data_IF_647505307642
#
_entry.id   IF_647505307642
#
_cell.length_a   1.000
_cell.length_b   1.000
_cell.length_c   1.000
_cell.angle_alpha   90.00
_cell.angle_beta   90.00
_cell.angle_gamma   90.00
#
_symmetry.space_group_name_H-M   'P 1'
#
loop_
_entity.id
_entity.type
_entity.pdbx_description
1 polymer ?
#
# COMPACT_ATOMS: atom_id res chain seq x y z
N UNK A 1 -2.24 -17.13 16.70
CA UNK A 1 -2.92 -15.37 16.18
C UNK A 1 -1.79 -14.57 16.35
N UNK A 2 -2.45 -13.59 14.98
CA UNK A 2 -2.03 -12.47 14.76
C UNK A 2 -2.65 -11.42 15.45
N UNK A 3 -1.83 -9.99 15.57
CA UNK A 3 -2.44 -8.94 15.97
C UNK A 3 -2.13 -7.63 15.36
N UNK A 4 -3.43 -7.35 14.95
CA UNK A 4 -2.77 -5.67 14.24
C UNK A 4 -3.64 -4.78 15.06
N UNK A 5 -2.70 -3.56 14.57
CA UNK A 5 -2.79 -2.44 15.62
C UNK A 5 -3.77 -1.07 14.83
N UNK A 6 -4.93 -0.80 14.82
CA UNK A 6 -5.23 0.45 14.08
C UNK A 6 -4.89 1.54 14.72
N UNK A 7 -4.06 1.86 14.42
CA UNK A 7 -3.62 3.66 14.75
C UNK A 7 -4.24 4.66 14.42
N UNK A 8 -4.17 6.11 15.13
CA UNK A 8 -5.03 6.61 14.78
C UNK A 8 -4.18 8.04 13.85
N UNK A 9 -3.74 7.76 12.81
CA UNK A 9 -2.98 8.81 12.00
C UNK A 9 -3.29 10.45 12.05
N UNK A 10 -4.78 10.28 11.95
CA UNK A 10 -5.28 11.79 11.98
C UNK A 10 -5.68 12.58 12.76
N UNK A 11 -5.88 11.94 14.22
CA UNK A 11 -5.97 12.37 15.81
C UNK A 11 -7.23 12.66 16.27
N UNK A 12 -7.84 12.04 15.40
CA UNK A 12 -9.73 11.84 15.64
C UNK A 12 -9.68 11.60 17.27
N UNK A 13 -10.50 12.41 18.05
CA UNK A 13 -10.65 12.36 19.35
C UNK A 13 -11.68 11.59 19.86
N UNK A 14 -12.50 10.72 19.07
CA UNK A 14 -14.18 10.06 19.42
C UNK A 14 -13.70 8.31 19.11
N UNK A 15 -12.88 8.16 19.81
CA UNK A 15 -12.58 6.59 19.57
C UNK A 15 -13.21 5.75 19.80
N UNK A 16 -14.48 6.09 20.87
CA UNK A 16 -15.65 5.29 21.15
C UNK A 16 -16.63 4.88 19.43
N UNK A 17 -16.75 5.91 19.06
CA UNK A 17 -17.52 6.25 18.11
C UNK A 17 -16.88 5.44 16.66
N UNK A 18 -15.97 5.70 16.67
CA UNK A 18 -15.04 4.88 15.12
C UNK A 18 -14.85 3.88 15.95
N UNK A 19 -14.63 3.06 16.67
CA UNK A 19 -14.89 1.98 17.28
C UNK A 19 -16.36 1.17 16.81
N UNK A 20 -17.33 1.65 17.57
CA UNK A 20 -18.50 1.77 16.56
C UNK A 20 -19.02 1.40 15.70
N UNK A 21 -18.16 2.64 14.97
CA UNK A 21 -18.47 2.55 13.66
C UNK A 21 -18.09 1.43 12.58
N UNK A 22 -16.79 0.97 13.45
CA UNK A 22 -15.81 -0.56 12.41
C UNK A 22 -17.11 -1.64 12.87
N UNK A 23 -17.73 -1.96 14.00
CA UNK A 23 -18.82 -2.77 14.24
C UNK A 23 -19.72 -2.67 13.87
N UNK A 24 -20.48 -1.22 13.50
CA UNK A 24 -21.65 -1.37 12.52
C UNK A 24 -21.52 -1.67 10.74
N UNK A 25 -19.95 -1.31 10.73
CA UNK A 25 -20.13 -2.22 9.22
C UNK A 25 -19.99 -3.44 9.10
N UNK A 26 -19.21 -3.93 10.28
CA UNK A 26 -19.46 -5.62 10.20
C UNK A 26 -21.11 -6.29 10.32
N UNK A 27 -22.01 -5.11 10.58
CA UNK A 27 -23.55 -5.75 10.96
C UNK A 27 -23.89 -5.28 9.64
N UNK A 28 -23.34 -4.49 8.74
CA UNK A 28 -23.93 -4.62 7.19
C UNK A 28 -24.28 -6.05 6.47
N UNK A 29 -23.34 -7.02 7.20
CA UNK A 29 -23.08 -8.22 6.28
C UNK A 29 -24.13 -9.25 6.83
N UNK A 30 -25.21 -8.93 6.39
CA UNK A 30 -26.07 -9.82 7.03
C UNK A 30 -26.22 -11.13 6.98
N UNK A 31 -26.40 -12.03 7.51
CA UNK A 31 -26.61 -13.45 7.05
C UNK A 31 -24.67 -13.72 6.55
N UNK A 32 -23.57 -13.59 6.59
CA UNK A 32 -22.38 -13.91 6.87
C UNK A 32 -21.70 -13.40 7.98
N UNK A 33 -21.94 -12.93 8.32
CA UNK A 33 -21.13 -12.06 9.63
C UNK A 33 -21.84 -11.82 11.11
N UNK A 34 -21.61 -12.78 11.78
CA UNK A 34 -22.34 -12.28 13.48
C UNK A 34 -21.14 -11.32 14.33
N UNK A 35 -21.45 -10.59 14.98
CA UNK A 35 -20.98 -9.29 16.00
C UNK A 35 -21.71 -10.04 17.29
N UNK A 36 -20.80 -10.57 18.27
CA UNK A 36 -21.10 -10.69 19.80
C UNK A 36 -20.63 -9.26 20.33
N UNK A 37 -21.05 -8.38 20.95
CA UNK A 37 -20.57 -7.87 21.93
C UNK A 37 -20.61 -7.61 23.22
N UNK A 38 -19.39 -8.23 23.92
CA UNK A 38 -18.74 -8.70 25.23
C UNK A 38 -18.94 -7.28 26.13
N UNK A 39 -18.34 -6.03 25.78
CA UNK A 39 -18.68 -5.22 26.31
C UNK A 39 -18.94 -3.79 25.58
N UNK A 40 -18.50 -2.35 25.77
CA UNK A 40 -18.79 -1.20 24.68
C UNK A 40 -17.59 -1.42 24.31
N UNK A 41 -16.14 -2.11 24.61
CA UNK A 41 -15.32 -1.71 23.98
C UNK A 41 -14.51 -3.57 23.35
N UNK A 42 -15.14 -3.95 23.94
CA UNK A 42 -15.46 -5.28 22.98
C UNK A 42 -16.05 -6.22 22.25
N UNK A 43 -15.64 -6.62 21.05
CA UNK A 43 -16.43 -7.49 20.35
C UNK A 43 -15.99 -8.36 19.84
N UNK A 44 -16.63 -10.09 19.72
CA UNK A 44 -16.23 -10.64 18.66
C UNK A 44 -16.74 -11.16 17.79
N UNK A 45 -16.00 -11.62 16.18
CA UNK A 45 -16.75 -11.44 15.30
C UNK A 45 -16.84 -12.76 14.26
N UNK A 46 -17.66 -13.00 13.97
CA UNK A 46 -18.00 -14.97 13.55
C UNK A 46 -18.40 -14.46 12.54
N UNK A 47 -17.48 -15.81 11.52
CA UNK A 47 -18.24 -15.77 9.85
C UNK A 47 -18.69 -17.03 9.84
N UNK A 48 -19.92 -17.27 9.65
CA UNK A 48 -20.78 -18.28 9.68
C UNK A 48 -20.29 -18.89 8.56
N UNK A 49 -20.50 -20.33 9.02
CA UNK A 49 -19.92 -21.42 8.26
C UNK A 49 -18.34 -21.99 7.61
N UNK A 50 -17.68 -20.98 8.76
CA UNK A 50 -16.32 -20.75 8.73
C UNK A 50 -16.08 -21.19 10.35
N UNK A 51 -14.49 -21.17 10.48
CA UNK A 51 -14.10 -21.40 11.84
C UNK A 51 -13.08 -20.25 12.02
N UNK A 52 -13.73 -19.57 11.33
CA UNK A 52 -12.86 -17.63 11.90
C UNK A 52 -13.08 -16.33 12.57
N UNK A 53 -12.58 -16.50 13.51
CA UNK A 53 -12.98 -15.90 14.24
C UNK A 53 -12.09 -14.27 14.83
N UNK A 54 -12.57 -13.40 14.85
CA UNK A 54 -11.65 -12.01 15.55
C UNK A 54 -12.63 -11.48 16.52
N UNK A 55 -11.16 -11.21 17.16
CA UNK A 55 -11.21 -10.36 18.36
C UNK A 55 -10.89 -8.91 17.96
N UNK A 56 -12.31 -8.17 18.59
CA UNK A 56 -11.40 -6.17 18.49
C UNK A 56 -11.57 -5.89 19.83
N UNK A 57 -10.83 -5.03 20.46
CA UNK A 57 -10.72 -4.27 21.46
C UNK A 57 -10.28 -3.08 21.45
N UNK A 58 -10.82 -2.06 22.02
CA UNK A 58 -10.86 -0.57 22.14
C UNK A 58 -9.61 -0.44 23.95
N UNK A 59 -8.63 0.18 23.46
CA UNK A 59 -7.50 0.19 24.56
C UNK A 59 -7.89 1.56 25.54
N UNK A 60 -7.25 1.89 26.08
CA UNK A 60 -7.34 3.05 27.24
C UNK A 60 -6.59 4.02 26.55
N UNK A 61 -5.66 3.55 25.95
CA UNK A 61 -4.82 4.54 24.53
C UNK A 61 -5.56 5.00 23.64
N UNK A 62 -7.06 4.52 23.51
CA UNK A 62 -7.84 4.70 22.11
C UNK A 62 -7.86 3.88 20.53
N UNK A 63 -6.38 3.28 20.91
CA UNK A 63 -6.14 2.39 20.08
C UNK A 63 -6.79 1.00 19.97
N UNK A 64 -7.29 0.51 19.10
CA UNK A 64 -7.96 -0.78 18.50
C UNK A 64 -7.35 -1.72 18.08
N UNK A 65 -7.19 -2.90 19.22
CA UNK A 65 -6.43 -4.27 18.52
C UNK A 65 -7.08 -5.12 17.89
N UNK A 66 -6.90 -5.73 16.93
CA UNK A 66 -7.67 -7.03 16.11
C UNK A 66 -6.73 -8.23 16.10
N UNK A 67 -7.46 -9.03 16.82
CA UNK A 67 -6.62 -10.46 16.97
C UNK A 67 -7.61 -11.44 16.53
N UNK A 68 -6.85 -12.06 15.14
CA UNK A 68 -7.35 -12.95 14.47
C UNK A 68 -6.42 -14.06 13.89
N UNK A 69 -7.33 -15.21 13.55
CA UNK A 69 -6.45 -16.72 13.07
C UNK A 69 -5.52 -16.28 12.04
N UNK A 70 -4.17 -16.94 11.96
CA UNK A 70 -3.66 -17.10 10.57
C UNK A 70 -4.33 -17.23 8.85
N UNK A 71 -5.75 -17.59 9.40
CA UNK A 71 -5.70 -17.86 7.83
C UNK A 71 -7.29 -16.69 7.88
N UNK A 72 -7.46 -15.61 8.31
CA UNK A 72 -8.41 -14.66 8.49
C UNK A 72 -7.77 -13.56 7.24
N UNK A 73 -7.99 -13.70 6.70
CA UNK A 73 -7.47 -12.20 5.64
C UNK A 73 -8.69 -11.30 5.77
N UNK A 74 -9.91 -11.96 5.94
CA UNK A 74 -10.88 -11.71 5.69
C UNK A 74 -11.46 -9.57 6.30
N UNK A 75 -11.31 -10.39 7.69
CA UNK A 75 -11.62 -9.66 8.72
C UNK A 75 -10.58 -8.30 8.82
N UNK A 76 -9.48 -8.41 8.27
CA UNK A 76 -8.62 -7.23 8.30
C UNK A 76 -8.65 -6.64 6.57
N UNK A 77 -8.88 -7.46 5.83
CA UNK A 77 -9.63 -6.36 4.84
C UNK A 77 -10.95 -5.67 5.01
N UNK A 78 -11.45 -6.08 5.34
CA UNK A 78 -13.30 -5.93 5.76
C UNK A 78 -12.79 -4.38 6.69
N UNK A 79 -12.03 -4.28 7.41
CA UNK A 79 -11.73 -3.34 8.68
C UNK A 79 -10.91 -2.62 8.03
N UNK A 80 -9.85 -3.02 7.04
CA UNK A 80 -8.75 -1.28 5.76
C UNK A 80 -10.05 -0.58 5.02
N UNK A 81 -11.01 -1.53 4.46
CA UNK A 81 -11.80 -0.33 3.72
C UNK A 81 -12.66 0.62 4.67
N UNK A 82 -12.84 0.51 5.71
CA UNK A 82 -13.34 1.56 6.62
C UNK A 82 -12.06 2.24 7.22
N UNK A 83 -11.53 1.32 8.29
CA UNK A 83 -10.32 2.24 9.10
C UNK A 83 -9.92 3.40 8.18
N UNK A 84 -9.23 3.85 7.08
CA UNK A 84 -8.71 4.88 6.28
C UNK A 84 -10.52 6.29 6.34
N UNK A 85 -11.78 5.67 6.30
CA UNK A 85 -12.44 6.88 6.38
C UNK A 85 -12.87 7.46 7.82
N UNK A 86 -12.16 6.82 8.44
CA UNK A 86 -12.31 6.73 10.07
C UNK A 86 -10.85 7.35 10.67
N UNK A 87 -9.70 7.81 9.78
CA UNK A 87 -9.04 8.27 9.98
C UNK A 87 -7.64 6.88 10.78
N UNK A 88 -8.20 5.97 11.00
CA UNK A 88 -7.08 5.01 10.88
C UNK A 88 -6.10 4.17 9.72
N UNK A 89 -4.92 4.25 10.44
CA UNK A 89 -4.05 2.53 9.47
C UNK A 89 -4.40 1.63 10.47
N UNK A 90 -4.32 0.39 9.45
CA UNK A 90 -3.71 -1.01 10.24
C UNK A 90 -2.79 -1.35 10.32
N UNK A 91 -1.93 -1.37 11.07
CA UNK A 91 -0.32 -1.89 11.64
C UNK A 91 -0.66 -3.11 11.96
N UNK A 92 0.61 -3.85 11.02
CA UNK A 92 0.92 -5.25 11.23
C UNK A 92 2.45 -5.15 11.82
N UNK A 93 2.30 -6.19 13.29
CA UNK A 93 4.02 -5.63 13.66
C UNK A 93 4.48 -6.44 13.52
N UNK A 94 4.07 -7.62 12.37
CA UNK A 94 5.32 -8.79 12.62
C UNK A 94 5.92 -8.48 11.30
N UNK A 95 5.34 -7.51 10.31
CA UNK A 95 6.29 -7.06 9.45
C UNK A 95 6.31 -5.86 9.50
N UNK A 96 6.34 -5.04 10.95
CA UNK A 96 6.76 -3.73 10.93
C UNK A 96 6.19 -2.58 10.51
N UNK A 97 4.87 -2.92 9.85
CA UNK A 97 4.69 -1.88 8.77
C UNK A 97 2.89 -1.62 8.84
N UNK A 98 2.43 -1.03 8.37
CA UNK A 98 1.21 -0.34 7.53
C UNK A 98 0.48 -1.09 6.83
N UNK A 99 -0.41 -1.69 7.14
CA UNK A 99 -1.15 -2.18 5.34
C UNK A 99 -1.14 -1.17 4.32
N UNK A 100 -0.70 -1.40 3.40
CA UNK A 100 -1.82 -0.48 2.28
C UNK A 100 -3.07 -0.22 2.00
N UNK A 101 -2.98 1.20 1.95
CA UNK A 101 -4.50 1.10 1.64
C UNK A 101 -5.29 1.18 0.85
N UNK A 102 -4.54 0.34 -0.46
CA UNK A 102 -5.68 -0.44 -1.24
C UNK A 102 -6.38 -1.55 -0.82
N UNK A 103 -7.20 -2.04 -0.59
CA UNK A 103 -8.27 -3.07 -0.89
C UNK A 103 -7.58 -4.37 -1.19
N UNK A 104 -7.31 -4.24 -2.55
CA UNK A 104 -6.78 -5.35 -3.40
C UNK A 104 -5.62 -6.00 -2.98
N UNK A 105 -4.87 -5.39 -2.25
CA UNK A 105 -3.10 -6.02 -1.94
C UNK A 105 -3.33 -6.59 -0.69
N UNK A 106 -2.95 -7.82 -0.29
CA UNK A 106 -3.42 -8.92 0.33
C UNK A 106 -2.11 -8.90 1.11
N UNK A 107 -2.31 -8.84 2.56
CA UNK A 107 -1.31 -9.62 3.57
C UNK A 107 -0.71 -10.53 3.65
N UNK A 108 0.15 -10.97 3.42
CA UNK A 108 0.74 -12.53 2.76
C UNK A 108 0.97 -13.04 4.87
N UNK A 109 1.01 -12.16 5.42
CA UNK A 109 0.56 -12.77 6.89
C UNK A 109 -0.44 -13.64 7.38
N UNK A 110 -1.80 -13.15 6.72
CA UNK A 110 -2.93 -13.94 6.96
C UNK A 110 -3.42 -14.69 5.75
N UNK A 111 -2.41 -15.02 4.86
CA UNK A 111 -2.94 -15.87 3.67
C UNK A 111 -2.01 -17.11 3.67
N UNK A 112 -2.84 -18.17 3.66
CA UNK A 112 -1.83 -19.24 3.27
C UNK A 112 -1.43 -19.45 2.17
N UNK A 113 -0.32 -19.35 1.55
CA UNK A 113 -0.25 -18.98 0.12
C UNK A 113 0.44 -20.84 -0.66
N UNK A 114 0.03 -21.54 -1.70
CA UNK A 114 0.11 -22.12 -2.41
C UNK A 114 1.41 -22.91 -2.21
N UNK A 115 1.75 -24.30 -1.37
CA UNK A 115 3.04 -24.36 -1.41
C UNK A 115 3.70 -24.40 -2.78
N UNK A 116 3.65 -24.64 -4.48
CA UNK A 116 3.73 -24.40 -5.08
C UNK A 116 4.70 -23.39 -5.40
N UNK A 117 3.90 -22.22 -5.15
CA UNK A 117 4.52 -20.43 -5.02
C UNK A 117 5.32 -20.54 -4.40
N UNK A 118 5.02 -20.76 -3.20
CA UNK A 118 6.33 -20.46 -1.85
C UNK A 118 7.67 -21.44 -2.72
N UNK A 119 7.75 -22.50 -3.03
CA UNK A 119 8.60 -23.15 -3.75
C UNK A 119 9.70 -22.37 -4.55
N UNK A 120 8.53 -21.59 -5.33
CA UNK A 120 9.12 -21.01 -6.92
C UNK A 120 9.58 -19.75 -6.39
N UNK A 121 9.60 -19.54 -5.42
CA UNK A 121 9.46 -17.83 -4.81
C UNK A 121 11.05 -18.36 -4.00
N UNK A 122 10.59 -19.09 -3.28
CA UNK A 122 12.28 -19.28 -2.25
C UNK A 122 13.24 -19.50 -3.11
N UNK A 123 13.45 -20.50 -4.11
CA UNK A 123 14.36 -20.55 -5.14
C UNK A 123 15.19 -19.31 -5.66
N UNK A 124 14.52 -18.32 -5.74
CA UNK A 124 15.06 -17.57 -5.74
C UNK A 124 14.89 -16.39 -4.53
N UNK A 125 15.24 -16.70 -3.65
CA UNK A 125 15.91 -16.42 -1.65
C UNK A 125 14.74 -15.34 -1.65
N UNK A 126 13.72 -15.20 -2.51
CA UNK A 126 12.57 -13.96 -2.15
C UNK A 126 11.63 -14.79 -0.81
N UNK A 127 10.95 -13.92 0.15
CA UNK A 127 10.05 -13.67 0.76
C UNK A 127 8.86 -13.14 0.76
N UNK A 128 7.41 -13.75 0.74
CA UNK A 128 6.54 -12.24 0.11
C UNK A 128 6.17 -12.03 1.30
N UNK A 129 5.63 -10.56 0.54
CA UNK A 129 5.19 -9.85 1.82
C UNK A 129 3.70 -9.59 1.47
N UNK A 130 3.72 -9.19 0.05
CA UNK A 130 2.11 -8.43 -0.50
C UNK A 130 1.58 -9.21 -2.15
N UNK A 131 0.07 -9.63 -1.52
CA UNK A 131 -0.19 -9.80 -3.14
C UNK A 131 -0.97 -9.11 -3.66
N UNK A 132 -0.79 -9.05 -4.95
CA UNK A 132 -2.57 -8.26 -5.15
C UNK A 132 -3.54 -9.03 -6.08
N UNK A 133 -4.50 -9.02 -5.02
CA UNK A 133 -5.71 -9.61 -5.15
C UNK A 133 -6.14 -10.78 -6.58
N UNK A 134 -6.15 -12.23 -6.28
CA UNK A 134 -6.69 -12.59 -7.37
C UNK A 134 -5.66 -12.86 -8.66
N UNK A 135 -3.99 -12.54 -8.70
CA UNK A 135 -3.39 -12.19 -9.64
C UNK A 135 -1.87 -13.16 -9.34
N UNK A 136 -1.27 -13.20 -10.17
CA UNK A 136 0.33 -14.01 -9.91
C UNK A 136 1.18 -12.70 -9.43
N UNK A 137 0.62 -11.35 -8.90
CA UNK A 137 1.85 -9.99 -8.97
C UNK A 137 1.90 -9.88 -7.50
N UNK A 138 3.11 -10.20 -7.38
CA UNK A 138 3.72 -10.34 -5.49
C UNK A 138 4.71 -9.51 -5.49
N UNK A 139 4.75 -8.83 -4.59
CA UNK A 139 5.47 -8.13 -3.44
C UNK A 139 6.37 -8.87 -2.37
N UNK A 140 8.07 -8.73 -2.40
CA UNK A 140 8.60 -9.78 -2.05
C UNK A 140 9.98 -9.42 -1.22
N UNK A 141 10.46 -9.24 0.06
CA UNK A 141 11.82 -9.02 0.62
C UNK A 141 12.69 -9.82 -0.26
N UNK A 142 13.67 -9.37 -0.85
CA UNK A 142 15.43 -10.00 -1.01
C UNK A 142 15.98 -9.96 -0.12
N UNK A 143 16.79 -10.66 0.06
CA UNK A 143 18.41 -10.85 0.87
C UNK A 143 18.44 -9.51 1.90
N UNK A 144 18.30 -8.64 0.70
CA UNK A 144 19.06 -7.47 1.39
C UNK A 144 17.66 -6.15 1.96
N UNK A 145 16.86 -6.56 2.42
CA UNK A 145 15.57 -6.04 2.90
C UNK A 145 14.85 -5.47 1.91
N UNK A 146 15.52 -5.32 0.55
CA UNK A 146 14.92 -4.17 0.16
C UNK A 146 13.49 -4.80 -0.80
N UNK A 147 12.12 -4.13 -0.87
CA UNK A 147 10.98 -4.29 -1.27
C UNK A 147 11.10 -4.84 -3.15
N UNK A 148 10.90 -5.96 -3.70
CA UNK A 148 11.04 -6.12 -4.53
C UNK A 148 9.71 -6.98 -5.59
N UNK A 149 9.19 -6.41 -6.50
CA UNK A 149 8.33 -6.89 -7.86
C UNK A 149 8.31 -7.92 -8.19
N UNK A 150 7.76 -9.26 -8.21
CA UNK A 150 8.11 -10.37 -8.64
C UNK A 150 8.08 -10.34 -10.30
N UNK A 151 8.08 -10.83 -11.42
CA UNK A 151 7.68 -10.67 -12.73
C UNK A 151 6.72 -12.03 -12.52
N UNK A 152 5.20 -11.36 -12.66
CA UNK A 152 4.27 -12.32 -12.92
C UNK A 152 3.99 -13.37 -14.45
N UNK A 153 4.75 -12.89 -15.57
CA UNK A 153 4.50 -13.95 -16.60
C UNK A 153 5.67 -15.25 -16.61
N UNK A 154 7.29 -14.63 -15.69
CA UNK A 154 7.90 -15.40 -15.69
C UNK A 154 7.11 -16.69 -14.58
N UNK A 155 6.95 -16.05 -13.35
CA UNK A 155 6.13 -16.69 -12.17
C UNK A 155 5.09 -18.08 -12.91
N UNK A 156 4.63 -17.27 -13.49
CA UNK A 156 3.21 -17.91 -14.22
C UNK A 156 3.69 -18.76 -15.54
N UNK A 157 5.11 -19.05 -16.33
CA UNK A 157 5.80 -20.38 -16.94
C UNK A 157 6.22 -20.94 -15.57
N UNK A 158 6.89 -20.55 -14.48
CA UNK A 158 7.80 -21.27 -13.79
C UNK A 158 6.83 -22.57 -13.26
N UNK A 159 5.38 -21.52 -12.63
CA UNK A 159 4.72 -22.56 -12.32
C UNK A 159 3.88 -23.97 -13.24
N UNK A 160 3.91 -23.69 -14.38
CA UNK A 160 3.36 -24.61 -15.81
C UNK A 160 4.69 -25.45 -15.96
N UNK A 161 5.61 -24.90 -16.12
CA UNK A 161 6.65 -25.80 -16.94
C UNK A 161 7.50 -26.57 -15.71
N UNK A 162 6.62 -27.36 -14.32
CA UNK A 162 7.39 -28.39 -13.88
C UNK A 162 8.58 -28.01 -13.59
N UNK A 163 8.81 -26.48 -12.65
CA UNK A 163 10.23 -26.02 -11.57
C UNK A 163 11.28 -26.50 -12.81
N UNK A 164 11.85 -26.71 -14.02
CA UNK A 164 12.86 -26.64 -14.47
C UNK A 164 13.65 -25.67 -14.02
N UNK A 165 15.12 -25.44 -13.44
CA UNK A 165 16.04 -25.07 -13.28
C UNK A 165 16.76 -23.94 -13.75
N UNK A 166 15.65 -23.20 -13.96
CA UNK A 166 15.98 -21.70 -14.80
C UNK A 166 16.03 -20.60 -13.72
N UNK A 167 17.31 -20.38 -13.40
CA UNK A 167 17.61 -19.10 -12.79
C UNK A 167 17.52 -17.75 -13.71
N UNK A 168 16.55 -16.95 -13.79
CA UNK A 168 16.31 -16.40 -14.85
C UNK A 168 17.01 -14.85 -13.64
N UNK A 169 17.97 -13.78 -14.15
CA UNK A 169 18.18 -12.49 -13.81
C UNK A 169 16.80 -11.75 -13.77
N UNK A 170 16.11 -11.71 -14.05
CA UNK A 170 15.04 -10.98 -14.30
C UNK A 170 13.63 -11.46 -13.86
N UNK A 171 13.75 -12.25 -12.37
CA UNK A 171 12.71 -13.14 -11.95
C UNK A 171 12.13 -11.53 -11.02
N UNK A 172 12.62 -10.42 -10.50
CA UNK A 172 12.16 -9.75 -9.33
C UNK A 172 13.20 -8.12 -9.98
N UNK A 173 12.56 -7.40 -9.50
CA UNK A 173 13.14 -5.49 -9.55
C UNK A 173 12.85 -4.93 -8.12
N UNK A 174 13.61 -4.07 -8.05
CA UNK A 174 13.09 -3.32 -6.89
C UNK A 174 13.02 -2.69 -7.13
N UNK A 175 11.19 -2.10 -6.13
CA UNK A 175 10.68 -0.84 -6.17
C UNK A 175 10.90 -0.08 -5.03
N UNK A 176 11.37 -0.63 -3.70
CA UNK A 176 11.40 0.11 -2.82
C UNK A 176 13.04 -0.41 -2.09
N UNK A 177 13.26 0.70 -1.38
CA UNK A 177 14.60 0.08 -0.51
C UNK A 177 14.40 -0.78 0.50
N UNK A 178 13.11 -0.44 1.25
CA UNK A 178 12.26 -1.19 2.38
C UNK A 178 11.38 -1.43 2.76
N UNK A 179 10.49 -1.68 3.16
CA UNK A 179 8.52 -2.01 3.72
C UNK A 179 8.23 -0.01 3.72
N UNK A 180 8.58 0.25 4.67
CA UNK A 180 8.19 1.41 5.53
C UNK A 180 8.28 2.59 4.07
N UNK A 181 9.15 2.39 3.01
CA UNK A 181 9.22 2.97 1.87
C UNK A 181 8.27 2.88 0.65
N UNK A 182 8.21 1.11 0.62
CA UNK A 182 7.00 0.83 -0.39
C UNK A 182 6.01 0.74 0.02
N UNK A 183 5.57 0.66 1.74
CA UNK A 183 3.83 1.75 1.80
C UNK A 183 3.98 3.08 1.41
N UNK A 184 4.58 3.85 1.72
CA UNK A 184 4.24 5.28 1.09
C UNK A 184 4.53 5.50 -0.01
N UNK A 185 5.31 4.60 -0.88
CA UNK A 185 5.05 4.85 -2.34
C UNK A 185 3.55 4.27 -2.80
N UNK A 186 3.34 3.24 -2.58
CA UNK A 186 2.22 2.10 -3.06
C UNK A 186 1.36 2.73 -2.64
N UNK A 187 0.76 4.08 -1.46
CA UNK A 187 -0.60 4.60 -0.83
C UNK A 187 -0.64 6.17 -2.38
N UNK A 188 0.44 6.40 -2.61
CA UNK A 188 0.55 7.52 -3.54
C UNK A 188 0.19 7.05 -5.00
N UNK A 189 -0.06 5.79 -5.17
CA UNK A 189 0.02 4.79 -6.94
C UNK A 189 1.57 5.39 -7.16
N UNK A 190 2.60 5.25 -7.21
CA UNK A 190 4.07 5.61 -7.85
C UNK A 190 4.64 4.34 -7.39
N UNK A 191 3.88 3.28 -7.64
CA UNK A 191 4.52 1.57 -7.97
C UNK A 191 3.46 0.99 -9.35
N UNK A 192 4.50 0.85 -10.18
CA UNK A 192 3.72 0.40 -11.15
C UNK A 192 3.76 -0.92 -11.00
N UNK A 193 2.35 -1.95 -11.14
CA UNK A 193 2.20 -3.27 -11.18
C UNK A 193 2.66 -3.87 -12.06
N UNK A 194 3.14 -2.70 -13.35
CA UNK A 194 4.11 -3.79 -14.51
C UNK A 194 5.09 -3.57 -14.63
N UNK A 195 5.49 -4.75 -14.62
CA UNK A 195 6.84 -5.37 -14.13
C UNK A 195 7.81 -4.64 -15.88
N UNK A 196 7.16 -4.42 -16.94
CA UNK A 196 8.01 -4.04 -17.89
C UNK A 196 8.34 -2.38 -17.90
N UNK A 197 7.38 -1.84 -17.29
CA UNK A 197 8.07 -0.70 -16.60
C UNK A 197 9.08 0.16 -15.77
N UNK A 198 9.64 -0.92 -15.15
CA UNK A 198 10.81 -1.09 -14.67
C UNK A 198 12.48 -1.04 -15.39
N UNK A 199 11.83 -2.37 -16.23
CA UNK A 199 13.08 -2.52 -17.58
C UNK A 199 13.31 -1.26 -18.94
N UNK A 200 12.31 -0.62 -19.00
CA UNK A 200 12.35 0.39 -20.07
C UNK A 200 12.33 1.56 -19.92
N UNK A 201 12.17 2.16 -18.57
CA UNK A 201 12.04 3.66 -18.47
C UNK A 201 11.85 3.88 -17.32
N UNK A 202 12.57 5.52 -16.96
CA UNK A 202 12.82 5.83 -15.61
C UNK A 202 11.75 5.72 -15.33
N UNK A 203 11.68 4.60 -13.86
CA UNK A 203 10.19 3.91 -12.72
C UNK A 203 10.35 5.28 -12.04
N UNK A 204 11.43 6.11 -11.76
CA UNK A 204 11.47 7.36 -10.91
C UNK A 204 10.39 8.14 -11.65
N UNK A 205 9.85 8.06 -12.60
CA UNK A 205 9.07 9.07 -13.48
C UNK A 205 7.62 8.12 -13.48
N UNK A 206 6.84 9.24 -13.05
CA UNK A 206 5.06 8.60 -13.18
C UNK A 206 4.47 9.70 -13.72
N UNK A 207 4.01 9.96 -15.12
CA UNK A 207 3.88 10.72 -16.26
C UNK A 207 2.04 10.10 -16.21
N UNK A 208 1.20 10.88 -15.36
CA UNK A 208 -0.17 10.46 -15.43
C UNK A 208 -0.87 11.49 -16.44
N UNK A 209 -0.67 12.56 -17.30
CA UNK A 209 -0.38 13.28 -18.24
C UNK A 209 -0.12 12.91 -19.48
N UNK A 210 0.87 11.89 -20.06
CA UNK A 210 1.46 12.32 -20.93
C UNK A 210 2.31 13.07 -21.33
N UNK A 211 2.71 14.46 -20.80
CA UNK A 211 3.28 15.37 -20.82
C UNK A 211 4.47 14.52 -21.07
N UNK A 212 5.61 15.68 -21.80
CA UNK A 212 7.12 15.29 -21.62
C UNK A 212 7.46 16.80 -20.98
N UNK A 213 8.25 16.19 -20.09
CA UNK A 213 9.43 17.60 -18.96
C UNK A 213 9.63 18.36 -20.21
N UNK A 214 10.60 17.72 -20.91
CA UNK A 214 11.62 18.56 -22.14
C UNK A 214 10.92 19.12 -23.41
N UNK A 215 9.63 19.37 -23.77
CA UNK A 215 8.78 19.88 -24.42
C UNK A 215 7.78 20.66 -24.26
N UNK A 216 8.12 21.54 -22.96
CA UNK A 216 6.89 22.71 -22.12
C UNK A 216 6.68 23.25 -23.22
N UNK A 217 5.34 24.12 -23.29
CA UNK A 217 4.69 25.24 -23.96
C UNK A 217 5.87 26.34 -24.02
N UNK A 218 6.31 27.41 -24.10
CA UNK A 218 6.66 28.42 -24.02
C UNK A 218 6.30 29.22 -22.98
N UNK A 219 5.17 29.05 -23.00
CA UNK A 219 4.25 30.15 -21.65
C UNK A 219 4.07 29.28 -20.33
N UNK A 220 4.52 27.88 -19.94
CA UNK A 220 4.09 26.88 -19.13
C UNK A 220 5.44 26.93 -18.30
N UNK A 221 4.88 27.44 -16.72
CA UNK A 221 5.71 26.94 -15.92
C UNK A 221 5.70 26.04 -15.26
N UNK A 222 6.90 25.14 -14.61
CA UNK A 222 6.51 23.58 -13.61
C UNK A 222 6.52 24.89 -12.17
N UNK A 223 5.33 24.12 -11.63
CA UNK A 223 4.93 24.08 -9.79
C UNK A 223 5.32 23.06 -9.57
N UNK A 224 6.68 22.74 -8.54
CA UNK A 224 6.52 21.74 -7.90
C UNK A 224 6.66 21.53 -6.57
N UNK A 225 5.70 20.51 -6.52
CA UNK A 225 5.55 20.24 -4.94
C UNK A 225 6.42 19.21 -4.44
N UNK A 226 7.19 19.77 -3.22
CA UNK A 226 8.18 18.77 -2.58
C UNK A 226 7.04 17.83 -1.28
N UNK A 227 7.36 16.54 -1.40
CA UNK A 227 7.40 15.21 -0.20
C UNK A 227 8.37 15.26 0.24
N UNK A 228 8.22 15.20 1.57
CA UNK A 228 9.42 14.10 2.19
C UNK A 228 8.85 13.11 2.91
N UNK A 229 9.69 12.07 2.73
CA UNK A 229 9.61 10.56 3.29
C UNK A 229 9.51 10.89 5.08
N UNK A 230 8.44 10.19 5.44
CA UNK A 230 8.54 9.96 7.18
C UNK A 230 8.32 8.44 7.05
N UNK A 231 9.19 7.68 7.49
CA UNK A 231 9.57 6.39 7.85
C UNK A 231 8.81 5.74 8.90
N UNK A 232 8.49 6.43 9.57
CA UNK A 232 7.75 6.37 11.32
C UNK A 232 6.00 6.39 11.03
N UNK A 233 5.54 7.10 10.14
CA UNK A 233 4.51 7.43 9.77
C UNK A 233 4.38 6.29 8.07
N UNK A 234 5.39 5.80 7.89
CA UNK A 234 5.37 5.18 6.60
C UNK A 234 4.67 5.89 5.25
N UNK A 235 5.03 7.73 5.17
CA UNK A 235 3.98 8.27 4.17
C UNK A 235 4.77 9.70 3.88
N UNK A 236 4.32 10.42 3.25
CA UNK A 236 4.99 11.52 2.26
C UNK A 236 4.13 12.92 3.31
N UNK A 237 5.10 13.57 3.70
CA UNK A 237 4.49 14.69 3.87
C UNK A 237 4.50 15.69 3.28
N UNK A 238 4.11 16.93 2.64
CA UNK A 238 4.18 18.34 1.77
C UNK A 238 4.84 18.74 2.90
N UNK A 239 6.21 19.50 2.20
CA UNK A 239 6.90 20.26 2.71
C UNK A 239 6.81 21.72 2.29
N UNK A 240 6.93 21.81 0.90
CA UNK A 240 7.58 23.02 0.08
C UNK A 240 7.05 23.51 -1.44
N UNK A 241 6.77 24.58 -1.75
CA UNK A 241 6.49 24.22 -3.50
C UNK A 241 7.48 24.83 -3.98
N UNK A 242 8.55 24.78 -5.43
CA UNK A 242 9.81 25.36 -5.72
C UNK A 242 8.97 25.68 -7.81
N UNK A 243 9.84 26.50 -8.02
CA UNK A 243 10.03 25.95 -9.65
C UNK A 243 10.92 24.82 -10.69
N UNK A 244 11.26 24.23 -9.84
CA UNK A 244 12.92 23.94 -10.44
C UNK A 244 12.28 22.08 -9.53
N UNK A 245 12.88 21.24 -10.11
CA UNK A 245 13.00 19.84 -9.95
C UNK A 245 14.38 19.59 -9.41
N UNK A 246 14.48 19.24 -8.27
CA UNK A 246 15.57 18.81 -7.83
C UNK A 246 16.50 17.99 -8.33
N UNK A 247 17.84 17.56 -8.07
CA UNK A 247 18.84 16.65 -8.42
C UNK A 247 18.73 15.67 -8.39
N UNK A 248 18.02 15.31 -7.27
CA UNK A 248 17.88 14.10 -6.98
C UNK A 248 16.33 13.95 -5.90
N UNK A 249 16.02 13.07 -6.37
CA UNK A 249 14.36 12.29 -6.02
C UNK A 249 14.20 11.01 -6.19
N UNK A 250 13.30 10.70 -5.22
CA UNK A 250 12.98 9.10 -5.26
C UNK A 250 12.33 8.44 -6.21
N UNK A 251 10.67 9.32 -6.40
CA UNK A 251 9.90 9.17 -7.90
C UNK A 251 9.31 11.05 -8.05
N UNK A 252 9.24 11.13 -8.98
CA UNK A 252 8.37 12.29 -9.94
C UNK A 252 6.76 12.01 -10.10
N UNK A 253 5.86 12.71 -10.20
CA UNK A 253 4.64 12.31 -10.56
C UNK A 253 4.04 13.65 -11.37
N UNK A 254 3.97 13.30 -12.51
CA UNK A 254 3.37 14.84 -13.63
C UNK A 254 2.08 14.79 -13.89
N UNK A 255 1.05 15.40 -12.70
CA UNK A 255 -0.09 15.98 -12.57
C UNK A 255 -0.95 16.09 -14.01
N UNK A 256 -2.18 16.05 -14.21
CA UNK A 256 -2.86 15.83 -15.21
C UNK A 256 -3.37 17.16 -15.67
N UNK A 257 -3.16 18.06 -14.69
CA UNK A 257 -4.18 19.43 -14.89
C UNK A 257 -3.17 20.79 -15.08
N UNK A 258 -3.57 21.86 -15.53
CA UNK A 258 -2.70 22.81 -15.36
C UNK A 258 -3.75 23.91 -14.56
N UNK A 259 -2.41 24.99 -13.91
CA UNK A 259 -3.27 25.45 -13.50
C UNK A 259 -2.98 27.26 -13.83
N UNK A 260 -4.07 28.37 -13.94
CA UNK A 260 -3.68 29.48 -14.37
C UNK A 260 -3.36 30.43 -13.13
N UNK A 261 -2.37 31.40 -13.16
CA UNK A 261 -2.43 32.53 -12.08
C UNK A 261 -2.09 33.82 -12.89
N UNK A 262 -2.30 34.78 -12.31
CA UNK A 262 -1.58 35.99 -12.84
C UNK A 262 -0.55 36.32 -11.93
N UNK A 263 0.44 36.35 -12.80
CA UNK A 263 2.19 36.95 -11.79
C UNK A 263 1.97 38.78 -13.01
N UNK A 264 1.92 39.27 -12.20
CA UNK A 264 1.91 40.76 -12.08
C UNK A 264 0.51 40.82 -13.61
N UNK A 265 0.88 41.36 -14.38
CA UNK A 265 -0.48 41.21 -15.62
C UNK A 265 -0.47 40.43 -16.45
N UNK A 266 0.66 39.60 -16.14
CA UNK A 266 0.11 38.28 -17.58
C UNK A 266 -0.50 37.05 -16.61
N UNK A 267 -1.43 36.40 -17.75
CA UNK A 267 -1.96 35.12 -17.26
C UNK A 267 -0.80 33.73 -17.44
N UNK A 268 -0.09 33.01 -16.67
CA UNK A 268 0.94 32.35 -16.73
C UNK A 268 0.19 31.01 -16.45
N UNK A 269 0.52 29.77 -17.40
CA UNK A 269 0.17 28.65 -17.30
C UNK A 269 1.07 27.58 -16.09
N UNK A 270 1.02 27.38 -15.42
CA UNK A 270 1.49 26.17 -14.48
C UNK A 270 0.74 24.97 -14.67
N UNK A 271 2.63 24.04 -14.67
CA UNK A 271 2.34 22.58 -15.01
C UNK A 271 2.74 21.70 -13.22
N UNK A 272 1.76 21.45 -12.40
CA UNK A 272 1.85 20.81 -11.50
C UNK A 272 2.77 18.99 -11.65
N UNK A 273 3.80 19.12 -10.63
CA UNK A 273 4.86 18.14 -10.46
C UNK A 273 5.16 18.11 -9.25
N UNK A 274 4.55 16.78 -8.67
CA UNK A 274 5.02 16.01 -7.73
C UNK A 274 6.02 15.52 -7.03
N UNK A 275 7.17 16.05 -6.10
CA UNK A 275 8.43 15.05 -5.83
C UNK A 275 8.59 14.45 -4.50
N UNK A 276 9.06 13.34 -4.73
CA UNK A 276 9.13 12.52 -3.64
C UNK A 276 10.42 12.60 -3.61
N UNK A 277 10.89 12.55 -2.05
CA UNK A 277 12.00 13.03 -1.61
C UNK A 277 12.19 11.98 -0.40
#
# INVERSE_FOLDING_TARGET
MIHYYLRNIHKTKNYKGNFQKIIDYFLTFVGDIEVKKDTEEKAVVYYLGTPTVAHLKLEKTGQVTVTISKDDNVTINLINNIAQSLGFRIYNPQINAYLPNDVNIFDLTTIKQSSTVKNVISQYHLTPLFQYRDTLIFFCLNKKMEVVLVNRHLLEYLLTANNQDLIANEFSIKVAENISQFIALFDRGLISLNFQNYLNDDSKIINLSGFNLRKLPVDTRLQVINFKFDEVNQSFIQTDTTNAIPKKYLVLKIGQDYNYRMVGKKLIKFLNVSIFN
#
